data_IF_909765121427
#
_entry.id   IF_909765121427
#
_cell.length_a   1.000
_cell.length_b   1.000
_cell.length_c   1.000
_cell.angle_alpha   90.00
_cell.angle_beta   90.00
_cell.angle_gamma   90.00
#
_symmetry.space_group_name_H-M   'P 1'
#
loop_
_entity.id
_entity.type
_entity.pdbx_description
1 polymer ?
#
# COMPACT_ATOMS: atom_id res chain seq x y z
N UNK A 1 -10.78 -7.04 12.50
CA UNK A 1 -10.60 -6.07 11.14
C UNK A 1 -12.54 -5.34 11.30
N UNK A 2 -11.88 -3.83 10.63
CA UNK A 2 -13.29 -3.38 10.86
C UNK A 2 -13.55 -3.40 9.07
N UNK A 3 -14.51 -3.65 9.19
CA UNK A 3 -15.07 -3.49 7.31
C UNK A 3 -14.04 -2.64 6.31
N UNK A 4 -13.90 -1.55 6.71
CA UNK A 4 -12.51 -0.57 5.59
C UNK A 4 -11.64 -0.91 5.81
N UNK A 5 -11.17 -1.65 6.90
CA UNK A 5 -9.21 -1.89 6.63
C UNK A 5 -9.70 -3.37 5.70
N UNK A 6 -10.98 -4.48 5.96
CA UNK A 6 -10.60 -5.66 5.01
C UNK A 6 -11.18 -4.94 3.29
N UNK A 7 -11.48 -4.12 2.74
CA UNK A 7 -11.89 -3.96 1.44
C UNK A 7 -12.07 -2.15 1.36
N UNK A 8 -10.76 -1.23 1.08
CA UNK A 8 -10.58 -0.14 1.19
C UNK A 8 -10.77 0.60 -0.45
N UNK A 9 -10.87 -0.48 -0.82
CA UNK A 9 -10.89 -0.48 -2.56
C UNK A 9 -12.61 0.71 -2.75
N UNK A 10 -12.59 1.30 -3.61
CA UNK A 10 -13.76 1.92 -3.61
C UNK A 10 -14.19 1.20 -5.44
N UNK A 11 -15.33 0.27 -5.55
CA UNK A 11 -15.59 -1.02 -6.13
C UNK A 11 -16.05 -0.26 -7.20
N UNK A 12 -16.84 1.00 -7.28
CA UNK A 12 -17.52 1.42 -8.58
C UNK A 12 -16.07 2.18 -9.43
N UNK A 13 -15.36 2.79 -9.03
CA UNK A 13 -14.29 3.32 -9.94
C UNK A 13 -13.14 2.23 -10.30
N UNK A 14 -13.25 1.25 -9.71
CA UNK A 14 -12.45 0.12 -9.82
C UNK A 14 -12.86 -0.74 -11.23
N UNK A 15 -14.35 -1.05 -11.24
CA UNK A 15 -15.08 -1.14 -12.78
C UNK A 15 -14.60 -0.25 -13.22
N UNK A 16 -15.07 0.93 -13.69
CA UNK A 16 -13.90 1.80 -14.68
C UNK A 16 -12.97 1.56 -14.74
N UNK A 17 -11.34 1.41 -13.82
CA UNK A 17 -10.43 1.90 -14.09
C UNK A 17 -9.77 -0.37 -14.98
N UNK A 18 -10.04 -0.80 -14.64
CA UNK A 18 -9.59 -1.99 -14.83
C UNK A 18 -9.83 -2.32 -16.42
N UNK A 19 -10.85 -2.11 -17.15
CA UNK A 19 -10.31 -1.88 -18.71
C UNK A 19 -9.25 -1.24 -18.97
N UNK A 20 -9.39 0.37 -18.28
CA UNK A 20 -8.10 1.75 -19.13
C UNK A 20 -6.90 1.01 -18.73
N UNK A 21 -6.54 0.39 -17.75
CA UNK A 21 -5.51 0.22 -16.68
C UNK A 21 -4.55 -1.23 -17.57
N UNK A 22 -5.61 -2.02 -18.06
CA UNK A 22 -5.19 -3.30 -18.99
C UNK A 22 -4.78 -2.81 -20.30
N UNK A 23 -5.74 -2.20 -20.60
CA UNK A 23 -5.17 -1.22 -22.22
C UNK A 23 -3.83 -0.57 -22.06
N UNK A 24 -3.88 -0.46 -20.61
CA UNK A 24 -2.17 1.14 -21.31
C UNK A 24 -1.29 -0.08 -20.64
N UNK A 25 -1.33 -1.16 -19.73
CA UNK A 25 -0.04 -2.08 -19.69
C UNK A 25 0.26 -3.08 -20.78
N UNK A 26 -0.89 -2.98 -21.73
CA UNK A 26 -1.03 -3.94 -23.01
C UNK A 26 -0.05 -2.84 -23.81
N UNK A 27 -0.55 -1.58 -23.74
CA UNK A 27 0.17 -0.85 -25.37
C UNK A 27 1.86 -0.84 -25.10
N UNK A 28 1.60 -0.41 -23.33
CA UNK A 28 3.12 -0.08 -22.87
C UNK A 28 4.38 -1.93 -22.91
N UNK A 29 3.74 -2.75 -22.70
CA UNK A 29 4.60 -3.79 -23.37
C UNK A 29 4.40 -3.87 -24.82
N UNK A 30 3.82 -3.62 -25.64
CA UNK A 30 3.94 -3.12 -27.20
C UNK A 30 4.66 -2.22 -27.83
N UNK A 31 5.15 -1.99 -27.09
CA UNK A 31 6.11 -0.41 -26.78
C UNK A 31 5.04 0.78 -27.56
N UNK A 32 4.05 1.19 -27.63
CA UNK A 32 2.71 1.70 -27.91
C UNK A 32 2.82 3.02 -26.64
N UNK A 33 2.32 4.26 -27.22
CA UNK A 33 2.08 4.94 -26.68
C UNK A 33 0.67 5.04 -25.80
N UNK A 34 0.54 5.59 -24.57
CA UNK A 34 -0.43 5.39 -23.87
C UNK A 34 -1.26 6.49 -23.20
N UNK A 35 -0.88 7.87 -23.55
CA UNK A 35 -1.51 8.86 -23.08
C UNK A 35 -2.72 9.34 -22.87
N UNK A 36 -3.74 8.96 -23.94
CA UNK A 36 -4.93 9.04 -24.11
C UNK A 36 -5.95 8.58 -23.02
N UNK A 37 -5.18 6.97 -22.61
CA UNK A 37 -5.68 6.30 -21.67
C UNK A 37 -5.60 6.73 -20.48
N UNK A 38 -4.26 7.74 -20.31
CA UNK A 38 -3.62 7.83 -18.67
C UNK A 38 -4.86 9.60 -18.73
N UNK A 39 -4.92 10.05 -19.91
CA UNK A 39 -5.72 11.15 -19.39
C UNK A 39 -7.33 10.94 -18.91
N UNK A 40 -8.00 9.72 -19.79
CA UNK A 40 -9.11 9.21 -19.14
C UNK A 40 -8.77 8.92 -17.72
N UNK A 41 -7.83 7.95 -17.41
CA UNK A 41 -8.05 7.48 -15.93
C UNK A 41 -7.53 9.32 -14.94
N UNK A 42 -7.39 10.00 -15.09
CA UNK A 42 -6.62 11.36 -14.53
C UNK A 42 -8.12 11.59 -14.71
N UNK A 43 -8.86 11.65 -15.82
CA UNK A 43 -10.80 12.58 -15.09
C UNK A 43 -10.89 11.73 -14.50
N UNK A 44 -11.24 10.33 -14.73
CA UNK A 44 -11.79 9.57 -13.70
C UNK A 44 -11.48 9.73 -12.34
N UNK A 45 -10.32 10.04 -11.87
CA UNK A 45 -9.89 9.82 -10.76
C UNK A 45 -9.92 11.56 -9.83
N UNK A 46 -9.91 12.25 -10.81
CA UNK A 46 -9.52 13.76 -10.76
C UNK A 46 -8.28 14.01 -9.98
N UNK A 47 -7.26 13.14 -10.36
CA UNK A 47 -5.74 13.43 -10.33
C UNK A 47 -4.99 12.61 -11.63
N UNK A 48 -3.74 13.63 -10.97
CA UNK A 48 -2.94 12.97 -12.90
C UNK A 48 -2.05 12.01 -12.30
N UNK A 49 -2.67 10.96 -13.14
CA UNK A 49 -1.52 9.61 -13.31
C UNK A 49 -0.50 9.84 -14.67
N UNK A 50 0.62 9.38 -14.90
CA UNK A 50 1.76 9.88 -15.35
C UNK A 50 2.06 8.47 -16.12
N UNK A 51 3.11 8.68 -16.82
CA UNK A 51 3.45 7.68 -17.67
C UNK A 51 4.41 6.89 -16.50
N UNK A 52 5.32 7.97 -15.79
CA UNK A 52 5.68 7.38 -14.73
C UNK A 52 5.35 6.21 -13.80
N UNK A 53 4.14 6.22 -13.32
CA UNK A 53 3.36 5.79 -12.51
C UNK A 53 3.40 4.25 -13.49
N UNK A 54 3.07 4.28 -14.64
CA UNK A 54 3.17 3.07 -15.06
C UNK A 54 4.11 2.29 -14.96
N UNK A 55 5.48 3.07 -15.22
CA UNK A 55 6.92 2.57 -15.66
C UNK A 55 7.63 1.76 -13.77
N UNK A 56 6.42 2.69 -12.81
CA UNK A 56 6.69 1.88 -12.08
C UNK A 56 6.65 0.96 -11.18
N UNK A 57 4.90 0.94 -11.52
CA UNK A 57 4.24 -0.19 -11.47
C UNK A 57 4.30 -1.54 -12.47
N UNK A 58 4.93 -0.81 -13.89
CA UNK A 58 5.04 -2.52 -14.76
C UNK A 58 6.49 -3.04 -14.37
N UNK A 59 6.31 -4.54 -14.04
CA UNK A 59 7.27 -5.41 -13.69
C UNK A 59 7.12 -5.41 -12.27
N UNK A 60 6.28 -4.98 -11.35
CA UNK A 60 6.27 -4.94 -9.60
C UNK A 60 4.47 -5.89 -9.72
N UNK A 61 3.75 -5.16 -10.61
CA UNK A 61 2.38 -5.39 -10.18
C UNK A 61 1.49 -5.51 -11.25
N UNK A 62 0.87 -6.60 -11.23
CA UNK A 62 -0.20 -6.57 -12.64
C UNK A 62 -1.37 -5.23 -12.68
N UNK A 63 -2.04 -5.17 -13.82
CA UNK A 63 -3.13 -4.34 -14.10
C UNK A 63 -4.30 -4.23 -13.59
N UNK A 64 -4.14 -5.25 -13.23
CA UNK A 64 -5.33 -5.18 -12.06
C UNK A 64 -5.26 -4.74 -10.97
N UNK A 65 -3.99 -5.12 -10.56
CA UNK A 65 -3.17 -4.45 -8.97
C UNK A 65 -2.55 -3.18 -8.78
N UNK A 66 -2.42 -2.86 -10.08
CA UNK A 66 -2.70 -1.06 -10.49
C UNK A 66 -3.85 -0.44 -9.94
N UNK A 67 -4.68 -1.20 -11.14
CA UNK A 67 -5.93 -0.38 -10.83
C UNK A 67 -7.05 -0.75 -8.91
N UNK A 68 -6.90 -1.31 -8.54
CA UNK A 68 -6.97 -2.21 -7.04
C UNK A 68 -6.48 -0.35 -6.59
N UNK A 69 -5.10 -0.31 -6.53
CA UNK A 69 -4.14 0.80 -5.88
C UNK A 69 -4.65 1.90 -6.15
N UNK A 70 -5.15 2.35 -7.52
CA UNK A 70 -5.59 3.62 -8.05
C UNK A 70 -7.19 3.76 -7.72
N UNK A 71 -7.84 2.68 -7.49
CA UNK A 71 -9.15 2.84 -6.70
C UNK A 71 -9.30 3.08 -4.84
N UNK A 72 -8.53 3.11 -4.19
CA UNK A 72 -8.07 3.26 -3.17
C UNK A 72 -8.08 4.67 -2.59
N UNK A 73 -9.19 5.13 -1.81
CA UNK A 73 -8.70 6.65 -1.57
C UNK A 73 -7.76 6.91 -0.44
N UNK A 74 -6.54 6.98 -0.39
CA UNK A 74 -5.76 7.32 0.26
C UNK A 74 -5.58 8.72 1.41
N UNK A 75 -6.59 9.68 1.10
CA UNK A 75 -6.48 10.40 1.84
C UNK A 75 -7.41 10.48 3.16
N UNK A 76 -8.29 9.36 2.94
CA UNK A 76 -9.23 8.54 4.03
C UNK A 76 -8.68 7.33 4.98
N UNK A 77 -7.58 7.54 5.30
CA UNK A 77 -6.67 6.23 5.50
C UNK A 77 -7.08 6.61 7.10
N UNK A 78 -7.65 5.28 8.01
CA UNK A 78 -8.33 6.08 9.06
C UNK A 78 -6.96 6.30 10.40
N UNK A 79 -6.98 7.20 11.17
CA UNK A 79 -6.10 7.37 12.24
C UNK A 79 -6.11 7.47 13.56
N UNK A 80 -7.35 6.68 13.62
CA UNK A 80 -7.81 7.00 15.46
C UNK A 80 -7.47 5.08 15.75
N UNK A 81 -7.11 4.34 14.91
CA UNK A 81 -6.83 2.78 15.22
C UNK A 81 -6.25 2.60 16.56
N UNK A 82 -6.99 1.26 17.55
CA UNK A 82 -6.48 1.22 18.85
C UNK A 82 -5.10 -0.07 18.46
N UNK A 83 -4.43 0.21 19.67
CA UNK A 83 -3.60 -0.91 19.83
C UNK A 83 -3.82 -2.11 19.24
N UNK A 84 -4.66 -2.86 19.89
CA UNK A 84 -5.10 -4.33 19.11
C UNK A 84 -5.74 -4.15 17.37
N UNK A 85 -6.18 -3.22 16.89
CA UNK A 85 -6.40 -2.99 15.72
C UNK A 85 -4.95 -2.90 14.73
N UNK A 86 -3.65 -2.27 14.99
CA UNK A 86 -2.67 -2.32 14.59
C UNK A 86 -1.76 -3.35 14.96
N UNK A 87 -2.11 -4.33 16.16
CA UNK A 87 -1.86 -6.06 16.25
C UNK A 87 -2.39 -6.10 14.71
N UNK A 88 -3.40 -6.57 14.87
CA UNK A 88 -4.34 -7.09 13.68
C UNK A 88 -3.82 -7.54 12.12
N UNK A 89 -3.22 -5.48 11.59
CA UNK A 89 -2.93 -5.45 10.80
C UNK A 89 -1.44 -6.15 10.65
N UNK A 90 -0.66 -5.49 11.37
CA UNK A 90 0.65 -6.31 11.53
C UNK A 90 0.55 -7.83 11.62
N UNK A 91 -0.06 -8.38 11.94
CA UNK A 91 -0.34 -10.06 12.18
C UNK A 91 -1.04 -10.03 10.49
N UNK A 92 -1.98 -9.61 9.98
CA UNK A 92 -2.62 -9.40 8.55
C UNK A 92 -0.89 -9.52 7.39
N UNK A 93 -0.62 -8.67 7.87
CA UNK A 93 1.00 -8.35 6.81
C UNK A 93 1.78 -9.31 6.72
N UNK A 94 2.27 -9.30 8.17
CA UNK A 94 3.07 -10.67 8.09
C UNK A 94 2.26 -12.03 7.95
N UNK A 95 1.64 -12.26 7.75
CA UNK A 95 0.60 -13.88 7.37
C UNK A 95 0.26 -13.51 6.08
N UNK A 96 0.34 -12.45 5.30
CA UNK A 96 0.37 -12.18 3.89
C UNK A 96 -0.83 -12.76 3.25
N UNK A 97 -1.69 -11.59 4.28
CA UNK A 97 -2.81 -11.97 3.92
C UNK A 97 -4.00 -11.36 3.28
N UNK A 98 -3.56 -11.08 1.89
CA UNK A 98 -4.15 -9.80 0.78
C UNK A 98 -3.66 -9.68 -0.32
N UNK A 99 -4.16 -9.24 -1.06
CA UNK A 99 -3.26 -8.80 -2.33
C UNK A 99 -2.23 -7.46 -2.14
N UNK A 100 -1.83 -7.40 -2.62
CA UNK A 100 -0.42 -5.96 -2.83
C UNK A 100 -0.95 -4.86 -2.44
N UNK A 101 -2.42 -4.72 -2.87
CA UNK A 101 -2.80 -3.09 -3.19
C UNK A 101 -3.19 -3.01 -1.43
N UNK A 102 -3.55 -4.34 -1.24
CA UNK A 102 -4.53 -4.26 0.63
C UNK A 102 -3.45 -4.05 1.48
N UNK A 103 -2.57 -5.17 1.24
CA UNK A 103 -0.82 -5.33 2.06
C UNK A 103 -0.62 -3.77 1.90
N UNK A 104 -0.06 -2.70 0.81
CA UNK A 104 0.17 -1.66 1.01
C UNK A 104 -0.49 -0.72 1.79
N UNK A 105 -1.93 -0.57 1.65
CA UNK A 105 -3.26 -0.24 2.71
C UNK A 105 -2.71 -0.29 3.99
N UNK A 106 -2.60 -1.14 4.45
CA UNK A 106 -2.91 -1.88 5.58
C UNK A 106 -1.48 -1.05 6.33
N UNK A 107 -0.06 -0.97 5.33
CA UNK A 107 1.64 -0.54 5.63
C UNK A 107 1.34 1.12 6.21
N UNK A 108 0.48 1.77 5.32
CA UNK A 108 0.12 2.96 5.26
C UNK A 108 -0.73 3.41 6.55
N UNK A 109 -1.63 2.62 7.01
CA UNK A 109 -2.54 2.66 7.86
C UNK A 109 -1.41 2.53 9.27
N UNK A 110 -0.89 1.45 9.44
CA UNK A 110 0.35 1.31 10.53
C UNK A 110 1.19 2.39 10.70
N UNK A 111 1.71 2.53 9.50
CA UNK A 111 2.47 4.01 9.53
C UNK A 111 1.88 5.62 10.43
N UNK A 112 0.99 6.01 9.05
CA UNK A 112 0.08 7.09 9.87
C UNK A 112 -0.51 7.35 11.34
N UNK A 113 -0.69 5.83 11.98
CA UNK A 113 -1.46 5.91 13.28
C UNK A 113 -0.12 5.83 14.16
N UNK A 114 1.02 5.18 13.78
CA UNK A 114 2.54 5.00 14.87
C UNK A 114 3.36 6.16 14.69
N UNK A 115 2.95 7.15 13.79
CA UNK A 115 4.17 8.04 13.34
C UNK A 115 5.59 7.65 12.80
N UNK A 116 5.49 6.36 12.65
CA UNK A 116 6.94 6.02 12.05
C UNK A 116 6.73 5.52 10.62
N UNK A 117 7.01 6.26 9.27
CA UNK A 117 7.28 6.35 8.35
C UNK A 117 8.13 5.51 7.87
N UNK A 118 9.11 4.77 8.72
CA UNK A 118 9.84 3.52 7.97
C UNK A 118 9.65 2.21 8.78
N UNK A 119 7.66 2.24 9.08
CA UNK A 119 7.54 1.22 9.51
C UNK A 119 7.49 -0.17 8.48
N UNK A 120 7.43 -0.01 7.32
CA UNK A 120 7.50 -0.64 6.33
C UNK A 120 9.66 -1.38 6.11
N UNK A 121 10.18 -0.59 6.44
CA UNK A 121 11.63 -1.38 6.75
C UNK A 121 11.43 -2.47 7.80
N UNK A 122 10.46 -1.66 9.03
CA UNK A 122 10.67 -2.85 10.15
C UNK A 122 9.86 -4.26 9.78
N UNK A 123 8.80 -3.75 9.08
CA UNK A 123 7.87 -5.32 8.58
C UNK A 123 8.98 -6.22 7.42
N UNK A 124 9.78 -5.56 6.60
CA UNK A 124 10.27 -6.35 5.44
C UNK A 124 11.89 -6.14 5.15
N UNK A 125 12.58 -5.29 6.21
CA UNK A 125 13.56 -5.46 5.96
C UNK A 125 14.59 -4.66 7.41
N UNK A 126 14.03 -6.03 8.55
CA UNK A 126 14.43 -4.75 9.83
C UNK A 126 15.86 -4.73 10.11
N UNK A 127 16.61 -4.86 9.26
CA UNK A 127 18.19 -4.91 9.20
C UNK A 127 18.44 -3.76 8.62
N UNK A 128 17.80 -2.91 7.28
CA UNK A 128 17.68 -1.63 6.64
C UNK A 128 16.80 -0.99 8.39
N UNK A 129 16.46 -1.07 9.20
CA UNK A 129 15.06 -0.74 10.08
C UNK A 129 16.11 0.19 11.44
N UNK A 130 16.92 -1.36 11.98
CA UNK A 130 17.65 -1.33 12.95
C UNK A 130 19.46 -0.55 12.39
N UNK A 131 19.50 -1.11 11.55
CA UNK A 131 21.03 -0.90 11.02
C UNK A 131 21.73 -1.91 11.51
N UNK A 132 22.97 -1.20 11.99
CA UNK A 132 24.17 -2.14 12.71
C UNK A 132 23.85 -3.06 13.80
N UNK A 133 22.46 -2.59 14.47
CA UNK A 133 22.01 -2.54 15.96
C UNK A 133 21.26 -3.83 15.59
N UNK A 134 20.83 -4.47 14.69
CA UNK A 134 19.78 -5.53 14.45
C UNK A 134 20.80 -6.74 14.98
N UNK A 135 20.39 -7.88 15.84
CA UNK A 135 20.96 -8.86 16.23
C UNK A 135 20.56 -9.76 15.54
N UNK A 136 19.50 -9.77 14.10
CA UNK A 136 19.57 -10.89 13.27
C UNK A 136 17.96 -11.77 13.70
N UNK A 137 17.69 -11.59 14.74
CA UNK A 137 16.14 -12.10 15.21
C UNK A 137 15.07 -12.05 14.76
N UNK A 138 14.17 -13.16 13.95
CA UNK A 138 12.86 -12.89 13.46
C UNK A 138 12.57 -12.33 14.68
N UNK A 139 11.48 -10.74 13.81
CA UNK A 139 10.50 -10.02 15.50
C UNK A 139 8.83 -10.89 15.22
N UNK A 140 8.27 -10.61 15.92
CA UNK A 140 6.64 -11.35 15.79
C UNK A 140 6.17 -9.40 15.63
N UNK A 141 4.57 -9.83 15.45
CA UNK A 141 4.20 -8.94 15.25
C UNK A 141 3.68 -7.54 16.09
N UNK A 142 3.57 -8.72 17.63
CA UNK A 142 3.45 -8.25 18.59
C UNK A 142 5.15 -7.00 19.46
N UNK A 143 5.94 -7.66 18.98
CA UNK A 143 7.34 -6.81 18.97
C UNK A 143 7.67 -5.61 18.31
N UNK A 144 7.59 -6.30 16.82
CA UNK A 144 6.98 -4.72 16.11
C UNK A 144 6.18 -3.63 16.39
N UNK A 145 5.16 -4.05 16.97
CA UNK A 145 4.41 -3.09 17.96
C UNK A 145 4.43 -2.26 18.92
N UNK A 146 5.49 -3.17 19.56
CA UNK A 146 6.16 -2.64 20.56
C UNK A 146 7.51 -1.97 20.60
N UNK A 147 8.15 -1.50 19.64
CA UNK A 147 9.37 -0.85 18.90
C UNK A 147 8.46 0.31 18.32
N UNK A 148 7.60 0.28 17.45
CA UNK A 148 7.10 1.75 17.46
C UNK A 148 6.32 2.67 18.07
N UNK A 149 5.58 2.10 18.87
CA UNK A 149 4.99 2.29 20.15
C UNK A 149 5.81 3.19 21.08
N UNK A 150 7.00 2.30 21.86
CA UNK A 150 8.34 2.82 22.27
C UNK A 150 9.02 4.27 21.97
N UNK A 151 9.04 4.14 19.85
CA UNK A 151 9.94 5.11 19.72
C UNK A 151 8.50 6.76 19.28
N UNK A 152 7.26 6.44 18.94
CA UNK A 152 6.78 7.32 19.34
C UNK A 152 6.23 7.94 21.01
N UNK A 153 6.53 7.52 21.96
CA UNK A 153 6.45 7.92 23.33
C UNK A 153 7.97 8.84 23.48
N UNK A 154 8.72 8.86 22.86
CA UNK A 154 10.02 9.25 23.26
C UNK A 154 10.52 10.57 22.24
N UNK A 155 9.33 11.34 21.45
CA UNK A 155 9.56 12.56 20.47
C UNK A 155 8.61 12.97 21.09
#
# INVERSE_FOLDING_TARGET
>A
MRAELRDPVDHDKLRHLLPLTRAVFQLHENGRGYVAELQQISRLLGEDVDPIDVLGAFGSTSADGFAKRLAIDWHTVPTDLSEPELLELLDAVWACRGDEALVDYWVRCLSVNTGDDRISDLIFWPEAYFGAGYDGRELSPAEMLEVVLRKRRSE
#
